data_IF_604424512441
#
_entry.id   IF_604424512441
#
_cell.length_a   1.000
_cell.length_b   1.000
_cell.length_c   1.000
_cell.angle_alpha   90.00
_cell.angle_beta   90.00
_cell.angle_gamma   90.00
#
_symmetry.space_group_name_H-M   'P 1'
#
loop_
_entity.id
_entity.type
_entity.pdbx_description
1 polymer ?
#
# COMPACT_ATOMS: atom_id res chain seq x y z
N UNK A 1 16.45 27.20 0.44
CA UNK A 1 15.30 27.32 -0.95
C UNK A 1 14.28 25.66 -0.40
N UNK A 2 12.92 26.57 -0.56
CA UNK A 2 12.19 25.62 -0.87
C UNK A 2 12.88 24.06 -1.45
N UNK A 3 12.42 22.99 -1.07
CA UNK A 3 12.79 21.59 -1.81
C UNK A 3 12.04 21.52 -3.52
N UNK A 4 12.41 21.00 -4.35
CA UNK A 4 11.61 21.37 -5.34
C UNK A 4 11.26 19.70 -5.36
N UNK A 5 10.16 19.55 -6.01
CA UNK A 5 9.64 18.89 -6.14
C UNK A 5 9.95 17.35 -7.09
N UNK A 6 9.91 16.45 -7.20
CA UNK A 6 10.12 15.17 -8.28
C UNK A 6 9.57 15.77 -9.59
N UNK A 7 10.42 15.73 -10.81
CA UNK A 7 9.74 16.29 -12.00
C UNK A 7 8.47 15.80 -12.71
N UNK A 8 7.97 14.61 -11.65
CA UNK A 8 6.63 14.03 -12.24
C UNK A 8 5.89 13.66 -11.16
N UNK A 9 5.66 14.70 -10.27
CA UNK A 9 5.05 14.44 -8.71
C UNK A 9 3.65 15.62 -9.36
N UNK A 10 2.91 15.04 -8.94
CA UNK A 10 1.77 15.33 -9.27
C UNK A 10 1.14 16.97 -8.21
N UNK A 11 0.48 17.79 -9.19
CA UNK A 11 -0.02 18.67 -8.38
C UNK A 11 -1.03 18.02 -6.73
N UNK A 12 -0.73 17.66 -5.87
CA UNK A 12 -1.52 17.06 -4.63
C UNK A 12 -1.97 18.03 -3.96
N UNK A 13 -1.62 19.21 -3.69
CA UNK A 13 -2.51 20.54 -2.89
C UNK A 13 -3.68 20.39 -3.79
N UNK A 14 -3.75 20.78 -4.90
CA UNK A 14 -4.98 20.72 -6.00
C UNK A 14 -5.94 19.42 -6.34
N UNK A 15 -5.08 18.32 -6.24
CA UNK A 15 -5.51 16.86 -6.14
C UNK A 15 -6.41 16.84 -5.04
N UNK A 16 -5.72 16.94 -4.19
CA UNK A 16 -6.54 16.33 -2.68
C UNK A 16 -6.80 17.58 -1.90
N UNK A 17 -7.30 18.72 -2.42
CA UNK A 17 -7.88 20.09 -1.71
C UNK A 17 -9.29 19.57 -1.21
N UNK A 18 -9.88 18.30 -1.42
CA UNK A 18 -11.04 18.43 -0.34
C UNK A 18 -11.43 17.06 -0.76
N UNK A 19 -10.61 16.17 -1.03
CA UNK A 19 -10.50 14.46 -1.05
C UNK A 19 -10.29 13.74 0.23
N UNK A 20 -10.42 12.27 0.11
CA UNK A 20 -10.54 11.85 1.64
C UNK A 20 -8.85 11.62 1.73
N UNK A 21 -7.76 11.78 1.60
CA UNK A 21 -6.26 12.17 2.08
C UNK A 21 -5.67 13.52 1.82
N UNK A 22 -5.51 14.06 3.04
CA UNK A 22 -4.41 14.85 3.16
C UNK A 22 -3.60 15.03 2.01
N UNK A 23 -3.39 16.21 1.48
CA UNK A 23 -2.17 16.58 0.39
C UNK A 23 -0.96 16.13 1.05
N UNK A 24 -0.43 16.09 1.99
CA UNK A 24 1.15 15.78 2.09
C UNK A 24 1.19 13.96 2.23
N UNK A 25 -0.15 13.59 2.92
CA UNK A 25 0.00 12.27 2.97
C UNK A 25 -0.46 11.47 1.44
N UNK A 26 -1.20 11.92 0.74
CA UNK A 26 -0.92 11.74 -0.64
C UNK A 26 0.59 11.61 -1.22
N UNK A 27 1.08 12.47 -1.21
CA UNK A 27 2.47 12.78 -1.55
C UNK A 27 3.70 11.72 -0.83
N UNK A 28 3.60 11.56 0.33
CA UNK A 28 4.27 10.25 0.32
C UNK A 28 3.90 9.54 0.58
N UNK A 29 2.62 8.94 0.11
CA UNK A 29 2.21 7.40 0.19
C UNK A 29 2.52 7.18 -1.48
N UNK A 30 2.65 8.54 -2.33
CA UNK A 30 2.87 8.28 -4.17
C UNK A 30 4.53 7.99 -4.03
N UNK A 31 5.01 8.69 -3.31
CA UNK A 31 6.48 8.38 -3.42
C UNK A 31 7.66 7.12 -3.30
N UNK A 32 7.06 6.42 -1.65
CA UNK A 32 7.23 5.35 -1.12
C UNK A 32 6.52 4.30 -2.12
N UNK A 33 5.51 4.31 -2.50
CA UNK A 33 5.19 3.22 -3.99
C UNK A 33 6.24 3.02 -4.75
N UNK A 34 6.85 4.27 -5.37
CA UNK A 34 7.51 4.61 -5.98
C UNK A 34 8.91 4.00 -5.97
N UNK A 35 9.17 4.29 -4.57
CA UNK A 35 10.86 3.59 -3.70
C UNK A 35 10.66 2.41 -3.66
N UNK A 36 9.04 1.92 -3.08
CA UNK A 36 9.40 0.17 -3.17
C UNK A 36 9.45 -0.30 -4.42
N UNK A 37 8.81 -0.01 -5.82
CA UNK A 37 8.67 -1.11 -6.63
C UNK A 37 10.03 -0.59 -6.86
N UNK A 38 10.85 0.32 -7.26
CA UNK A 38 12.51 0.47 -7.81
C UNK A 38 13.19 -0.39 -7.14
N UNK A 39 12.87 -0.51 -5.44
CA UNK A 39 13.71 -1.69 -4.74
C UNK A 39 13.28 -2.74 -5.05
N UNK A 40 12.34 -3.45 -5.41
CA UNK A 40 11.48 -4.75 -5.89
C UNK A 40 11.90 -4.73 -7.40
N UNK A 41 12.80 -4.00 -8.04
CA UNK A 41 13.09 -4.33 -9.22
C UNK A 41 14.65 -4.10 -9.39
N UNK A 42 15.51 -4.40 -8.01
CA UNK A 42 16.68 -4.12 -7.47
C UNK A 42 16.94 -5.43 -6.94
N UNK A 43 17.51 -6.84 -7.53
CA UNK A 43 17.57 -7.86 -7.39
C UNK A 43 18.47 -7.76 -5.76
N UNK A 44 19.10 -7.03 -5.06
CA UNK A 44 19.86 -6.62 -4.26
C UNK A 44 18.84 -6.31 -3.12
N UNK A 45 18.38 -5.56 -3.65
CA UNK A 45 16.71 -4.90 -2.28
C UNK A 45 15.86 -5.51 -2.74
N UNK A 46 15.30 -6.53 -3.11
CA UNK A 46 13.97 -7.36 -3.66
C UNK A 46 13.85 -8.44 -2.30
N UNK A 47 15.05 -8.94 -1.51
CA UNK A 47 14.70 -10.02 -0.72
C UNK A 47 13.80 -9.41 0.17
N UNK A 48 14.07 -7.91 0.73
CA UNK A 48 13.60 -7.14 2.04
C UNK A 48 11.99 -7.47 1.99
N UNK A 49 12.01 -6.79 0.67
CA UNK A 49 10.23 -6.61 0.53
C UNK A 49 9.55 -8.00 0.07
N UNK A 50 10.06 -9.01 0.02
CA UNK A 50 9.48 -10.55 -0.10
C UNK A 50 9.55 -10.64 0.97
N UNK A 51 10.58 -10.76 2.25
CA UNK A 51 10.23 -11.12 3.71
C UNK A 51 8.99 -10.79 4.31
N UNK A 52 8.86 -9.36 3.89
CA UNK A 52 7.41 -8.46 4.21
C UNK A 52 6.39 -9.38 3.92
N UNK A 53 6.27 -9.80 3.10
CA UNK A 53 4.67 -10.80 2.65
C UNK A 53 4.15 -11.80 2.99
N UNK A 54 2.96 -11.79 3.63
CA UNK A 54 2.56 -12.32 4.26
C UNK A 54 2.92 -14.03 4.23
N UNK A 55 3.22 -14.73 5.27
CA UNK A 55 3.91 -16.04 5.21
C UNK A 55 3.56 -17.12 4.13
N UNK A 56 1.69 -17.18 4.11
CA UNK A 56 1.29 -18.27 2.93
C UNK A 56 1.89 -17.74 1.52
N UNK A 57 2.19 -16.54 0.99
CA UNK A 57 2.75 -15.94 0.27
C UNK A 57 3.92 -17.23 -0.75
N UNK A 58 4.95 -17.04 0.66
CA UNK A 58 6.28 -18.00 -0.05
C UNK A 58 6.16 -19.08 -0.86
N UNK A 59 5.22 -19.98 -0.79
CA UNK A 59 4.99 -21.26 -1.61
C UNK A 59 4.84 -21.24 -3.11
N UNK A 60 4.28 -19.83 -3.31
CA UNK A 60 3.82 -19.25 -4.61
C UNK A 60 4.87 -18.21 -4.98
N UNK A 61 5.95 -17.57 -4.84
CA UNK A 61 6.99 -16.61 -5.04
C UNK A 61 7.71 -16.77 -5.87
N UNK A 62 7.33 -16.79 -7.09
CA UNK A 62 7.91 -17.20 -8.41
C UNK A 62 8.24 -15.60 -8.80
N UNK A 63 9.10 -15.06 -10.31
CA UNK A 63 9.23 -14.75 -10.82
C UNK A 63 8.08 -13.54 -11.61
N UNK A 64 7.02 -14.66 -11.56
CA UNK A 64 5.78 -13.99 -12.45
C UNK A 64 4.54 -13.59 -11.09
N UNK A 65 4.60 -13.92 -10.16
CA UNK A 65 4.01 -13.38 -9.08
C UNK A 65 4.88 -12.24 -8.72
N UNK A 66 6.29 -12.32 -8.38
CA UNK A 66 6.82 -10.94 -7.79
C UNK A 66 6.92 -9.94 -9.03
N UNK A 67 6.34 -10.04 -10.20
CA UNK A 67 6.37 -9.09 -11.40
C UNK A 67 4.91 -8.47 -10.83
N UNK A 68 4.10 -9.39 -11.09
CA UNK A 68 2.88 -9.00 -10.89
C UNK A 68 2.86 -8.60 -9.22
N UNK A 69 3.18 -8.39 -8.51
CA UNK A 69 3.09 -7.74 -7.04
C UNK A 69 3.52 -6.68 -7.14
N UNK A 70 4.83 -6.43 -7.75
CA UNK A 70 5.70 -5.22 -7.87
C UNK A 70 4.61 -4.30 -8.90
N UNK A 71 4.18 -4.76 -9.59
CA UNK A 71 3.46 -4.04 -10.48
C UNK A 71 1.83 -2.98 -9.77
N UNK A 72 1.81 -3.93 -8.37
CA UNK A 72 0.68 -2.85 -7.61
C UNK A 72 1.25 -1.22 -7.35
N UNK A 73 2.83 -1.39 -7.03
CA UNK A 73 2.90 -0.30 -6.65
C UNK A 73 3.10 0.75 -7.52
N UNK A 74 3.01 0.55 -8.93
CA UNK A 74 2.72 1.44 -9.80
C UNK A 74 1.53 1.98 -10.35
N UNK A 75 0.51 0.72 -10.15
CA UNK A 75 -1.35 1.13 -10.20
C UNK A 75 -1.65 2.15 -8.83
N UNK A 76 -0.53 1.98 -7.43
CA UNK A 76 -1.57 2.61 -6.13
C UNK A 76 -0.32 4.00 -6.48
N UNK A 77 0.30 4.24 -7.21
CA UNK A 77 1.12 5.39 -7.32
C UNK A 77 0.32 6.17 -8.47
N UNK A 78 0.20 5.44 -9.44
CA UNK A 78 -0.82 5.91 -10.56
C UNK A 78 -2.34 6.44 -10.42
N UNK A 79 -2.74 5.54 -8.78
CA UNK A 79 -4.22 6.04 -7.92
C UNK A 79 -3.92 7.36 -7.83
N UNK A 80 -3.20 7.58 -7.15
CA UNK A 80 -2.74 8.46 -5.84
C UNK A 80 -2.38 9.91 -7.20
N UNK A 81 -1.69 9.76 -7.83
CA UNK A 81 -1.58 10.71 -8.79
C UNK A 81 -2.69 11.27 -9.78
N UNK A 82 -3.78 10.49 -9.83
CA UNK A 82 -4.89 10.63 -10.63
C UNK A 82 -5.78 11.42 -9.43
N UNK A 83 -5.68 11.63 -8.20
CA UNK A 83 -6.69 12.31 -6.91
C UNK A 83 -7.46 10.59 -6.74
N UNK A 84 -8.11 11.36 -5.90
CA UNK A 84 -9.25 10.17 -5.23
C UNK A 84 -10.32 10.81 -5.22
N UNK A 85 -11.95 9.84 -5.12
CA UNK A 85 -12.87 10.62 -4.50
C UNK A 85 -13.14 9.79 -3.40
N UNK A 86 -12.87 8.85 -3.16
CA UNK A 86 -13.06 7.87 -1.65
C UNK A 86 -11.39 6.92 -1.45
N UNK A 87 -11.57 6.43 -0.63
CA UNK A 87 -10.48 5.83 0.15
C UNK A 87 -10.29 4.51 -0.72
N UNK A 88 -11.46 3.66 -1.04
CA UNK A 88 -11.88 2.82 -0.99
C UNK A 88 -11.36 2.07 -2.97
N UNK A 89 -11.18 3.35 -3.58
CA UNK A 89 -10.59 3.62 -4.69
C UNK A 89 -9.51 3.23 -4.84
N UNK A 90 -8.46 2.99 -3.74
CA UNK A 90 -7.05 2.90 -3.86
C UNK A 90 -6.66 0.94 -3.73
N UNK A 91 -7.33 0.22 -3.00
CA UNK A 91 -7.49 -1.10 -3.76
C UNK A 91 -8.56 -1.71 -4.44
N UNK A 92 -8.11 -2.14 -5.12
CA UNK A 92 -9.34 -3.09 -6.01
C UNK A 92 -9.34 -4.91 -5.77
N UNK A 93 -8.05 -5.11 -5.16
CA UNK A 93 -7.64 -6.64 -5.15
C UNK A 93 -6.72 -7.04 -3.83
N UNK A 94 -6.30 -7.85 -3.67
CA UNK A 94 -6.11 -8.44 -2.37
C UNK A 94 -4.09 -7.87 -2.25
N UNK A 95 -4.01 -8.21 -3.37
CA UNK A 95 -2.44 -7.53 -3.76
C UNK A 95 -2.62 -6.17 -3.68
N UNK A 96 -3.32 -5.31 -4.06
CA UNK A 96 -3.41 -3.92 -3.83
C UNK A 96 -3.73 -3.75 -2.37
N UNK A 97 -4.04 -4.13 -1.46
CA UNK A 97 -3.96 -4.36 0.02
C UNK A 97 -3.16 -4.34 0.47
N UNK A 98 -2.12 -5.37 0.04
CA UNK A 98 -1.10 -6.06 0.92
C UNK A 98 -0.26 -4.61 0.16
N UNK A 99 0.21 -3.96 -1.25
CA UNK A 99 1.21 -3.64 -1.23
C UNK A 99 0.71 -2.05 -0.82
N UNK A 100 -0.35 -1.97 -0.27
CA UNK A 100 -0.77 -0.08 0.34
C UNK A 100 -0.31 -0.53 1.77
N UNK A 101 -1.04 -1.88 2.33
CA UNK A 101 -0.02 -1.68 3.92
C UNK A 101 1.26 -1.40 3.79
N UNK A 102 2.40 -2.02 3.23
CA UNK A 102 3.50 -1.99 2.82
C UNK A 102 4.14 -0.87 2.70
N UNK A 103 3.16 0.13 1.67
CA UNK A 103 3.28 1.50 1.41
C UNK A 103 3.40 2.37 2.60
N UNK A 104 2.60 2.25 3.09
CA UNK A 104 1.56 2.70 4.52
C UNK A 104 2.82 2.87 5.78
N UNK A 105 3.14 1.22 6.02
CA UNK A 105 3.77 1.24 7.04
C UNK A 105 5.40 1.50 6.94
N UNK A 106 6.06 1.19 5.41
CA UNK A 106 6.82 1.75 5.07
C UNK A 106 7.22 3.68 5.51
N UNK A 107 5.96 4.08 5.08
CA UNK A 107 5.87 5.67 4.84
C UNK A 107 5.94 6.17 6.43
N UNK A 108 5.51 5.27 7.33
CA UNK A 108 4.95 5.15 8.50
C UNK A 108 6.87 5.76 9.67
N UNK A 109 7.17 4.88 9.00
CA UNK A 109 9.00 4.01 9.56
C UNK A 109 9.99 5.53 9.06
N UNK A 110 9.58 5.94 7.87
CA UNK A 110 10.39 6.97 7.09
C UNK A 110 10.28 8.47 7.58
N UNK A 111 9.03 8.21 8.01
CA UNK A 111 8.75 9.90 8.68
C UNK A 111 9.34 9.95 10.38
N UNK A 112 9.55 8.48 10.85
CA UNK A 112 9.51 8.76 12.36
C UNK A 112 11.08 8.80 12.41
N UNK A 113 12.06 7.68 11.24
CA UNK A 113 13.45 7.60 11.32
C UNK A 113 13.83 8.79 11.00
N UNK A 114 13.46 10.08 10.17
CA UNK A 114 14.00 10.68 9.30
C UNK A 114 14.97 10.87 8.47
N UNK A 115 14.41 9.94 7.69
CA UNK A 115 15.23 8.89 6.82
C UNK A 115 14.93 9.41 5.67
N UNK A 116 14.08 9.99 5.30
CA UNK A 116 13.87 10.70 3.57
C UNK A 116 13.64 12.20 4.12
N UNK A 117 14.84 12.79 3.12
CA UNK A 117 14.49 14.15 3.11
C UNK A 117 13.04 14.66 2.24
N UNK A 118 12.24 14.69 2.97
CA UNK A 118 10.51 15.58 2.20
C UNK A 118 10.22 16.81 2.41
N UNK A 119 11.56 17.77 2.16
CA UNK A 119 11.50 18.75 2.43
C UNK A 119 10.74 20.04 1.68
N UNK A 120 9.87 18.84 0.15
CA UNK A 120 9.27 19.70 -0.78
C UNK A 120 8.13 19.41 -0.39
N UNK A 121 7.34 17.85 0.51
CA UNK A 121 5.69 17.86 0.82
C UNK A 121 5.89 19.16 1.77
N UNK A 122 6.70 19.57 2.71
CA UNK A 122 6.30 20.63 3.49
C UNK A 122 5.97 21.90 2.60
N UNK A 123 5.98 21.45 1.54
CA UNK A 123 5.44 23.23 0.67
C UNK A 123 3.90 22.82 0.54
N UNK A 124 3.46 21.54 0.82
CA UNK A 124 2.32 21.41 0.88
C UNK A 124 1.37 22.15 2.03
N UNK A 125 -0.04 22.34 1.43
CA UNK A 125 -1.24 22.38 2.55
C UNK A 125 -1.10 21.77 3.83
N UNK A 126 -1.00 21.98 5.04
CA UNK A 126 -0.77 21.49 6.56
C UNK A 126 -2.16 21.24 6.38
N UNK A 127 -2.47 19.69 6.67
CA UNK A 127 -4.11 19.28 7.39
C UNK A 127 -3.66 18.60 8.73
N UNK A 128 -4.62 18.87 9.64
CA UNK A 128 -4.79 18.00 10.44
C UNK A 128 -4.52 16.13 10.64
N UNK A 129 -4.80 15.63 9.45
CA UNK A 129 -4.32 14.15 9.18
C UNK A 129 -3.10 13.58 8.38
N UNK A 130 -2.21 15.33 8.08
CA UNK A 130 -1.38 14.76 7.29
C UNK A 130 -0.02 13.58 8.02
N UNK A 131 -0.40 13.05 8.69
CA UNK A 131 0.40 12.30 9.83
C UNK A 131 -0.54 10.68 10.47
N UNK A 132 -1.76 10.83 10.08
CA UNK A 132 -2.85 10.10 11.44
C UNK A 132 -2.58 8.48 10.51
N UNK A 133 -1.74 8.10 10.17
CA UNK A 133 -1.52 6.71 9.54
C UNK A 133 -2.49 5.63 10.56
N UNK A 134 -2.51 5.50 11.62
CA UNK A 134 -3.10 4.57 12.49
C UNK A 134 -4.40 4.84 11.90
N UNK A 135 -4.50 6.14 11.75
CA UNK A 135 -6.26 6.53 10.77
C UNK A 135 -6.75 6.26 9.89
N UNK A 136 -5.72 6.02 9.23
CA UNK A 136 -5.56 6.07 7.31
C UNK A 136 -5.59 4.48 7.35
N UNK A 137 -5.16 3.66 8.32
CA UNK A 137 -5.01 2.06 8.50
C UNK A 137 -6.25 1.66 8.96
N UNK A 138 -6.67 2.08 9.33
CA UNK A 138 -8.11 1.90 10.36
C UNK A 138 -9.42 2.20 9.54
N UNK A 139 -9.09 3.28 8.10
CA UNK A 139 -10.54 3.49 6.93
C UNK A 139 -9.87 2.58 6.10
N UNK A 140 -8.54 2.42 6.02
CA UNK A 140 -8.77 1.01 4.86
C UNK A 140 -8.59 -0.10 4.58
N UNK A 141 -8.43 -0.50 6.01
CA UNK A 141 -8.12 -2.04 6.34
C UNK A 141 -9.12 -2.33 7.46
N UNK A 142 -10.57 -1.82 8.13
CA UNK A 142 -11.25 -2.36 8.61
C UNK A 142 -12.12 -2.91 8.43
N UNK A 143 -11.92 -3.14 7.07
CA UNK A 143 -13.27 -4.11 5.97
C UNK A 143 -12.52 -5.08 5.72
N UNK A 144 -11.00 -5.03 5.30
CA UNK A 144 -10.16 -5.92 4.94
C UNK A 144 -9.24 -6.95 5.58
N UNK A 145 -9.89 -8.47 5.56
CA UNK A 145 -9.50 -9.59 6.26
C UNK A 145 -7.64 -9.62 5.87
N UNK A 146 -7.55 -9.01 5.32
CA UNK A 146 -5.80 -9.54 4.62
C UNK A 146 -5.08 -9.37 5.67
N UNK A 147 -5.51 -8.09 6.81
CA UNK A 147 -4.57 -7.91 7.78
C UNK A 147 -4.60 -8.96 8.39
N UNK A 148 -5.85 -10.27 8.46
CA UNK A 148 -4.99 -11.94 9.08
C UNK A 148 -4.34 -12.69 8.26
N UNK A 149 -3.82 -12.21 7.33
CA UNK A 149 -2.82 -13.10 6.70
C UNK A 149 -1.49 -12.85 7.44
N UNK A 150 -1.14 -11.53 8.00
CA UNK A 150 0.09 -11.54 9.24
C UNK A 150 0.08 -11.90 10.33
N UNK A 151 -1.26 -12.41 10.99
CA UNK A 151 -1.94 -12.34 12.42
C UNK A 151 -1.13 -14.08 12.68
N UNK A 152 -0.57 -14.38 13.00
CA UNK A 152 -0.23 -16.37 13.23
C UNK A 152 -1.46 -16.80 13.56
N UNK A 153 -2.79 -16.31 14.70
CA UNK A 153 -3.66 -17.11 15.19
C UNK A 153 -4.37 -17.01 14.48
N UNK A 154 -4.35 -16.47 12.66
CA UNK A 154 -5.46 -16.66 11.46
C UNK A 154 -4.54 -17.93 10.71
N UNK A 155 -3.79 -18.81 11.19
CA UNK A 155 -2.95 -19.33 9.97
C UNK A 155 -4.10 -20.39 9.44
N UNK A 156 -3.96 -20.60 8.34
CA UNK A 156 -4.89 -21.74 7.01
C UNK A 156 -5.93 -20.47 7.08
N UNK A 157 -6.32 -19.28 7.16
CA UNK A 157 -7.61 -18.51 6.81
C UNK A 157 -7.77 -18.02 5.47
N UNK A 158 -6.37 -18.47 4.61
CA UNK A 158 -6.32 -18.16 3.21
C UNK A 158 -7.17 -19.68 2.41
N UNK A 159 -7.07 -20.58 3.26
CA UNK A 159 -7.68 -22.00 2.87
C UNK A 159 -9.16 -21.93 2.47
N UNK A 160 -9.73 -22.23 1.21
CA UNK A 160 -10.72 -21.88 0.61
C UNK A 160 -11.94 -23.11 1.44
N UNK A 161 -11.60 -24.34 1.68
CA UNK A 161 -11.76 -25.10 2.26
C UNK A 161 -11.75 -24.91 3.72
N UNK A 162 -11.18 -24.03 4.16
CA UNK A 162 -11.26 -24.12 6.01
C UNK A 162 -13.02 -23.62 6.13
N UNK A 163 -13.21 -24.23 6.95
CA UNK A 163 -14.40 -23.48 7.70
C UNK A 163 -14.94 -21.59 8.18
N UNK A 164 -13.75 -21.65 8.41
CA UNK A 164 -13.45 -19.85 8.90
C UNK A 164 -13.63 -19.13 7.81
N UNK A 165 -12.59 -19.63 6.68
CA UNK A 165 -13.09 -18.97 5.60
C UNK A 165 -14.38 -19.09 4.58
N UNK A 166 -15.00 -20.10 4.77
CA UNK A 166 -16.27 -20.19 4.27
C UNK A 166 -17.44 -19.85 5.29
N UNK A 167 -17.35 -19.06 6.38
CA UNK A 167 -18.20 -19.05 7.33
C UNK A 167 -18.30 -17.23 7.44
N UNK A 168 -16.95 -16.99 7.50
CA UNK A 168 -16.71 -14.96 7.25
C UNK A 168 -16.54 -14.56 6.19
N UNK A 169 -16.87 -15.64 5.05
CA UNK A 169 -17.54 -15.22 3.83
C UNK A 169 -16.26 -13.87 3.28
N UNK A 170 -14.92 -14.06 3.50
CA UNK A 170 -13.53 -14.17 3.10
C UNK A 170 -13.42 -13.99 1.47
N UNK A 171 -12.77 -13.39 1.01
CA UNK A 171 -12.91 -12.85 -0.64
C UNK A 171 -11.15 -13.19 -0.79
N UNK A 172 -10.70 -13.85 -1.55
CA UNK A 172 -9.66 -13.70 -2.36
C UNK A 172 -8.19 -14.09 -1.21
N UNK A 173 -8.49 -14.35 0.04
CA UNK A 173 -7.21 -14.54 0.50
C UNK A 173 -6.38 -15.19 -0.28
N UNK A 174 -6.48 -16.17 -0.82
CA UNK A 174 -5.40 -17.25 -1.13
C UNK A 174 -4.76 -16.92 -2.09
N UNK A 175 -3.21 -16.94 -2.09
CA UNK A 175 -2.27 -16.17 -3.10
C UNK A 175 -2.65 -16.29 -4.69
N UNK A 176 -3.03 -17.16 -5.11
CA UNK A 176 -3.66 -17.67 -6.05
C UNK A 176 -4.76 -16.58 -6.75
N UNK A 177 -5.15 -15.99 -5.50
CA UNK A 177 -6.65 -15.19 -6.37
C UNK A 177 -6.14 -13.46 -5.76
N UNK A 178 -5.17 -13.21 -5.54
CA UNK A 178 -4.80 -12.09 -4.70
C UNK A 178 -5.11 -10.66 -5.98
N UNK A 179 -4.92 -11.19 -7.48
CA UNK A 179 -5.11 -10.05 -8.32
C UNK A 179 -6.34 -10.42 -8.75
N UNK A 180 -6.94 -10.85 -8.70
CA UNK A 180 -8.55 -10.66 -8.71
C UNK A 180 -9.08 -9.95 -8.21
N UNK A 181 -9.94 -8.86 -8.76
CA UNK A 181 -10.85 -7.66 -8.23
C UNK A 181 -11.97 -8.35 -7.17
N UNK A 182 -11.95 -7.40 -6.22
CA UNK A 182 -12.98 -7.91 -5.39
C UNK A 182 -14.26 -7.30 -6.16
N UNK A 183 -15.53 -7.73 -6.25
CA UNK A 183 -16.61 -7.68 -6.73
C UNK A 183 -17.82 -7.50 -5.02
#
# INVERSE_FOLDING_TARGET
>A
MPAVPPADAPDFATLYASTPLAPRMAARLWDVAGLILDELRDDDMAEMWIDELPIVARPYLDDRFIAAFASRFEVLAGRLARGLNELTGLASCTADEIALHLVIDRTEELHEEAGLDWEWVDALPIHPADDDYVGIKDLLFRDLDVMFLYEPAFDGVDDPESETYRTQGFAHLHPRDWFKTLM
#
